data_IF_943965898312
#
_entry.id   IF_943965898312
#
_cell.length_a   1.000
_cell.length_b   1.000
_cell.length_c   1.000
_cell.angle_alpha   90.00
_cell.angle_beta   90.00
_cell.angle_gamma   90.00
#
_symmetry.space_group_name_H-M   'P 1'
#
loop_
_entity.id
_entity.type
_entity.pdbx_description
1 polymer ?
#
# COMPACT_ATOMS: atom_id res chain seq x y z
N UNK A 1 -85.17 45.27 -56.11
CA UNK A 1 -85.49 43.55 -55.95
C UNK A 1 -84.20 42.69 -56.00
N UNK A 2 -84.25 41.89 -54.73
CA UNK A 2 -83.23 41.16 -54.38
C UNK A 2 -83.54 40.15 -53.59
N UNK A 3 -83.76 39.02 -55.06
CA UNK A 3 -83.38 37.96 -53.94
C UNK A 3 -82.59 36.98 -52.74
N UNK A 4 -83.05 36.64 -52.08
CA UNK A 4 -82.10 36.14 -50.56
C UNK A 4 -82.73 34.56 -51.40
N UNK A 5 -81.46 34.06 -51.13
CA UNK A 5 -81.68 32.39 -50.93
C UNK A 5 -80.89 32.27 -49.57
N UNK A 6 -81.39 31.56 -48.37
CA UNK A 6 -80.77 30.94 -47.45
C UNK A 6 -80.29 29.16 -47.63
N UNK A 7 -78.92 29.53 -47.58
CA UNK A 7 -78.29 28.19 -47.47
C UNK A 7 -78.41 27.26 -45.92
N UNK A 8 -78.91 26.10 -46.36
CA UNK A 8 -78.57 25.14 -45.17
C UNK A 8 -77.69 24.29 -44.96
N UNK A 9 -77.34 24.60 -44.06
CA UNK A 9 -75.62 24.14 -43.62
C UNK A 9 -75.69 22.92 -42.82
N UNK A 10 -75.61 21.55 -43.37
CA UNK A 10 -75.88 20.23 -43.05
C UNK A 10 -74.67 20.09 -42.49
N UNK A 11 -74.38 20.19 -40.71
CA UNK A 11 -73.44 19.65 -40.18
C UNK A 11 -73.40 18.29 -40.05
N UNK A 12 -72.24 17.88 -40.30
CA UNK A 12 -71.47 16.45 -40.20
C UNK A 12 -71.01 16.19 -38.79
N UNK A 13 -71.22 15.69 -38.01
CA UNK A 13 -70.59 15.27 -36.70
C UNK A 13 -69.82 14.12 -37.26
N UNK A 14 -68.44 14.30 -37.26
CA UNK A 14 -67.36 13.64 -37.16
C UNK A 14 -67.58 12.68 -35.80
N UNK A 15 -67.64 11.17 -35.48
CA UNK A 15 -67.45 10.89 -34.51
C UNK A 15 -66.12 9.84 -34.34
N UNK A 16 -65.10 11.00 -34.20
CA UNK A 16 -63.61 10.23 -33.48
C UNK A 16 -64.22 9.01 -32.78
N UNK A 17 -63.88 7.93 -32.62
CA UNK A 17 -63.80 6.40 -32.17
C UNK A 17 -62.33 6.71 -32.05
N UNK A 18 -62.18 7.31 -30.51
CA UNK A 18 -60.59 7.02 -30.40
C UNK A 18 -60.18 5.07 -30.01
N UNK A 19 -59.48 4.63 -30.55
CA UNK A 19 -59.49 3.43 -30.28
C UNK A 19 -57.78 3.61 -29.23
N UNK A 20 -58.50 2.93 -28.14
CA UNK A 20 -57.73 2.89 -27.08
C UNK A 20 -56.70 1.76 -27.40
N UNK A 21 -55.82 1.76 -27.79
CA UNK A 21 -54.27 0.35 -27.96
C UNK A 21 -54.59 0.39 -26.52
N UNK A 22 -54.32 -1.19 -26.62
CA UNK A 22 -53.91 -1.67 -25.25
C UNK A 22 -52.70 -1.10 -25.41
N UNK A 23 -52.38 -0.29 -23.59
CA UNK A 23 -50.72 -0.48 -23.63
C UNK A 23 -50.58 -1.69 -23.34
N UNK A 24 -49.15 -2.33 -24.07
CA UNK A 24 -48.14 -3.26 -24.00
C UNK A 24 -47.75 -2.99 -22.50
N UNK A 25 -48.60 -4.27 -21.71
CA UNK A 25 -47.99 -4.41 -20.49
C UNK A 25 -46.74 -4.77 -20.76
N UNK A 26 -45.74 -4.08 -19.39
CA UNK A 26 -44.14 -4.50 -19.80
C UNK A 26 -43.94 -5.85 -19.52
N UNK A 27 -43.67 -6.19 -20.83
CA UNK A 27 -42.82 -8.14 -20.79
C UNK A 27 -42.39 -8.10 -19.52
N UNK A 28 -42.25 -9.27 -18.95
CA UNK A 28 -41.30 -8.91 -17.65
C UNK A 28 -40.00 -9.42 -17.82
N UNK A 29 -39.36 -9.13 -17.61
CA UNK A 29 -37.63 -9.07 -17.73
C UNK A 29 -37.21 -10.20 -17.42
N UNK A 30 -36.59 -10.67 -18.60
CA UNK A 30 -36.08 -12.14 -18.18
C UNK A 30 -34.73 -11.98 -17.64
N UNK A 31 -34.70 -12.51 -16.34
CA UNK A 31 -33.71 -12.42 -15.97
C UNK A 31 -32.67 -13.70 -16.63
N UNK A 32 -31.64 -13.09 -17.19
CA UNK A 32 -30.44 -14.00 -17.65
C UNK A 32 -29.86 -15.53 -16.77
N UNK A 33 -29.46 -16.35 -17.42
CA UNK A 33 -28.52 -17.43 -16.26
C UNK A 33 -27.73 -16.98 -15.83
N UNK A 34 -26.75 -15.87 -16.18
CA UNK A 34 -25.45 -15.54 -15.22
C UNK A 34 -25.07 -14.07 -15.21
N UNK A 35 -24.45 -13.76 -14.95
CA UNK A 35 -24.21 -11.55 -15.14
C UNK A 35 -22.77 -11.69 -15.41
N UNK A 36 -22.27 -11.07 -16.46
CA UNK A 36 -20.43 -10.77 -16.06
C UNK A 36 -20.22 -10.37 -14.98
N UNK A 37 -19.30 -10.62 -14.21
CA UNK A 37 -18.53 -10.43 -12.93
C UNK A 37 -17.55 -9.31 -12.72
N UNK A 38 -17.79 -7.91 -12.31
CA UNK A 38 -16.86 -7.31 -11.63
C UNK A 38 -16.08 -7.45 -10.52
N UNK A 39 -15.06 -7.61 -10.12
CA UNK A 39 -13.53 -8.15 -8.88
C UNK A 39 -13.19 -6.66 -8.09
N UNK A 40 -13.60 -6.47 -6.87
CA UNK A 40 -13.43 -5.37 -6.52
C UNK A 40 -11.63 -5.86 -5.51
N UNK A 41 -11.02 -4.81 -5.70
CA UNK A 41 -9.82 -4.83 -5.04
C UNK A 41 -9.96 -3.89 -3.88
N UNK A 42 -10.10 -4.08 -2.74
CA UNK A 42 -9.46 -3.58 -1.40
C UNK A 42 -7.87 -3.18 -0.99
N UNK A 43 -7.47 -2.18 -1.12
CA UNK A 43 -6.32 -1.94 -0.68
C UNK A 43 -6.22 -1.28 0.77
N UNK A 44 -5.55 -1.50 1.84
CA UNK A 44 -5.52 -1.05 3.23
C UNK A 44 -3.77 -0.37 2.86
N UNK A 45 -4.03 1.23 2.85
CA UNK A 45 -2.90 1.71 2.26
C UNK A 45 -3.13 3.22 4.07
N UNK A 46 -2.05 4.24 3.62
CA UNK A 46 -2.05 5.43 4.16
C UNK A 46 -0.85 6.35 4.33
N UNK A 47 -1.01 7.43 4.27
CA UNK A 47 0.16 8.36 4.14
C UNK A 47 1.44 8.59 4.69
N UNK A 48 1.33 7.96 6.22
CA UNK A 48 3.02 7.48 6.55
C UNK A 48 3.56 6.03 6.30
N UNK A 49 2.85 5.40 5.30
CA UNK A 49 3.04 3.94 4.76
C UNK A 49 4.03 3.53 3.75
N UNK A 50 5.43 3.89 4.15
CA UNK A 50 6.57 4.14 3.05
C UNK A 50 6.39 3.06 1.66
N UNK A 51 5.81 2.10 1.94
CA UNK A 51 5.61 1.03 0.75
C UNK A 51 4.51 0.66 0.28
N UNK A 52 3.37 1.41 0.49
CA UNK A 52 2.24 2.04 -0.25
C UNK A 52 2.64 2.10 -1.44
N UNK A 53 3.47 3.13 -1.83
CA UNK A 53 2.96 3.70 -2.92
C UNK A 53 3.70 2.41 -3.86
N UNK A 54 4.55 1.73 -3.90
CA UNK A 54 4.94 0.33 -4.39
C UNK A 54 3.79 -0.73 -4.53
N UNK A 55 2.99 -0.62 -3.35
CA UNK A 55 1.82 -1.32 -2.98
C UNK A 55 0.96 -1.22 -4.44
N UNK A 56 0.41 0.09 -4.47
CA UNK A 56 -0.30 0.99 -5.38
C UNK A 56 0.19 0.37 -6.73
N UNK A 57 1.55 0.62 -7.53
CA UNK A 57 2.36 0.26 -8.64
C UNK A 57 1.49 -0.98 -8.79
N UNK A 58 2.01 -1.85 -8.18
CA UNK A 58 1.71 -3.25 -8.03
C UNK A 58 0.17 -3.65 -8.84
N UNK A 59 -0.88 -2.90 -7.75
CA UNK A 59 -2.58 -3.02 -8.60
C UNK A 59 -2.31 -1.99 -9.63
N UNK A 60 -1.70 -1.28 -9.99
CA UNK A 60 -1.99 -0.37 -11.07
C UNK A 60 -1.45 -1.51 -12.31
N UNK A 61 -0.32 -2.10 -12.18
CA UNK A 61 0.38 -2.68 -13.05
C UNK A 61 -0.81 -4.06 -13.29
N UNK A 62 -0.96 -4.60 -12.46
CA UNK A 62 -2.11 -5.79 -12.09
C UNK A 62 -3.47 -5.58 -12.68
N UNK A 63 -4.00 -4.10 -12.88
CA UNK A 63 -5.17 -4.07 -13.46
C UNK A 63 -4.82 -3.26 -14.93
N UNK A 64 -3.84 -3.09 -15.08
CA UNK A 64 -3.24 -2.34 -16.73
C UNK A 64 -4.26 -3.06 -17.64
N UNK A 65 -5.34 -2.22 -18.52
CA UNK A 65 -5.81 -2.66 -19.62
C UNK A 65 -7.13 -4.01 -18.84
N UNK A 66 -7.34 -3.81 -18.02
CA UNK A 66 -8.54 -4.61 -17.34
C UNK A 66 -9.19 -3.68 -16.81
N UNK A 67 -10.44 -3.57 -17.21
CA UNK A 67 -11.66 -2.89 -16.83
C UNK A 67 -12.59 -3.75 -15.96
N UNK A 68 -12.27 -5.17 -15.72
CA UNK A 68 -13.04 -5.92 -14.42
C UNK A 68 -12.86 -6.11 -13.25
N UNK A 69 -11.79 -5.06 -13.54
CA UNK A 69 -11.05 -4.85 -11.73
C UNK A 69 -11.84 -3.41 -11.73
N UNK A 70 -12.08 -3.07 -10.22
CA UNK A 70 -12.66 -2.13 -9.38
C UNK A 70 -11.61 -2.01 -7.84
N UNK A 71 -10.81 -0.82 -7.94
CA UNK A 71 -10.12 -0.58 -7.05
C UNK A 71 -10.68 0.50 -5.92
N UNK A 72 -10.74 0.28 -4.69
CA UNK A 72 -10.78 1.21 -3.44
C UNK A 72 -9.50 1.30 -2.60
N UNK A 73 -9.29 2.40 -1.89
CA UNK A 73 -8.11 2.14 -1.27
C UNK A 73 -8.39 2.57 0.02
N UNK A 74 -8.55 2.27 1.26
CA UNK A 74 -8.87 2.45 3.22
C UNK A 74 -7.78 2.92 3.51
N UNK A 75 -7.79 3.84 3.55
CA UNK A 75 -6.81 5.00 4.31
C UNK A 75 -7.03 4.42 5.81
N UNK A 76 -5.90 3.44 6.29
CA UNK A 76 -6.16 2.72 7.48
C UNK A 76 -4.98 1.78 7.85
N UNK A 77 -4.08 2.25 7.66
CA UNK A 77 -2.44 1.38 7.92
C UNK A 77 -2.52 1.28 9.22
N UNK A 78 -1.13 1.56 9.34
CA UNK A 78 -0.67 2.31 11.23
C UNK A 78 -1.21 2.88 11.58
N UNK A 79 -1.84 3.96 11.04
CA UNK A 79 -1.91 5.49 11.85
C UNK A 79 -2.70 6.12 10.72
N UNK A 80 -3.69 6.54 11.55
CA UNK A 80 -4.97 7.89 11.17
C UNK A 80 -4.08 8.78 9.91
N UNK A 81 -4.84 8.81 9.08
CA UNK A 81 -3.99 10.28 7.93
C UNK A 81 -5.51 10.98 7.68
N UNK A 82 -5.24 11.86 6.53
CA UNK A 82 -6.03 12.96 6.29
C UNK A 82 -7.29 12.10 5.58
N UNK A 83 -7.28 10.96 5.09
CA UNK A 83 -8.20 10.19 4.07
C UNK A 83 -8.85 9.47 5.06
N UNK A 84 -8.40 9.24 6.52
CA UNK A 84 -9.06 8.30 7.27
C UNK A 84 -10.10 8.04 7.71
N UNK A 85 -11.14 6.84 7.48
CA UNK A 85 -12.73 7.19 8.01
C UNK A 85 -13.18 6.37 8.75
N UNK A 86 -14.18 6.07 9.64
CA UNK A 86 -14.22 5.06 10.57
C UNK A 86 -14.58 3.99 10.11
N UNK A 87 -15.68 4.02 8.75
CA UNK A 87 -15.80 2.63 7.81
C UNK A 87 -14.80 1.82 7.74
N UNK A 88 -13.79 2.37 7.43
CA UNK A 88 -12.58 1.88 6.58
C UNK A 88 -11.55 1.63 7.74
N UNK A 89 -11.72 2.05 8.85
CA UNK A 89 -11.54 1.53 10.43
C UNK A 89 -11.77 0.34 10.77
N UNK A 90 -13.45 0.08 10.79
CA UNK A 90 -14.11 -0.94 10.78
C UNK A 90 -13.93 -2.12 9.97
N UNK A 91 -13.81 -2.17 8.28
CA UNK A 91 -13.31 -3.13 7.23
C UNK A 91 -12.09 -3.64 7.68
N UNK A 92 -10.92 -3.07 7.96
CA UNK A 92 -9.44 -3.40 8.18
C UNK A 92 -9.38 -4.17 9.65
N UNK A 93 -10.08 -3.73 10.42
CA UNK A 93 -10.15 -4.52 11.58
C UNK A 93 -11.06 -6.05 11.31
N UNK A 94 -12.08 -5.69 10.85
CA UNK A 94 -13.27 -7.07 10.51
C UNK A 94 -12.06 -8.12 9.51
N UNK A 95 -11.83 -7.74 8.67
CA UNK A 95 -10.84 -8.53 7.33
C UNK A 95 -9.24 -8.91 8.30
N UNK A 96 -8.33 -8.64 9.33
CA UNK A 96 -7.86 -8.64 9.90
C UNK A 96 -6.87 -8.22 9.40
N UNK A 97 -6.44 -7.14 8.77
CA UNK A 97 -5.47 -6.50 8.59
C UNK A 97 -4.49 -6.03 9.41
N UNK A 98 -3.06 -6.84 9.20
CA UNK A 98 -1.96 -6.18 10.47
C UNK A 98 -1.45 -5.11 10.33
N UNK A 99 -1.39 -5.08 8.57
CA UNK A 99 -0.35 -4.01 8.43
C UNK A 99 -0.64 -3.48 7.13
N UNK A 100 0.41 -2.45 6.69
CA UNK A 100 0.26 -1.59 5.05
C UNK A 100 1.48 -1.59 4.56
N UNK A 101 1.54 -2.23 2.53
CA UNK A 101 0.57 -2.69 2.23
C UNK A 101 -0.19 -4.01 2.26
N UNK A 102 -1.31 -3.76 2.47
CA UNK A 102 -1.83 -5.06 2.58
C UNK A 102 -3.55 -4.88 1.55
N UNK A 103 -3.68 -6.07 0.67
CA UNK A 103 -5.02 -6.04 -0.21
C UNK A 103 -5.88 -7.01 0.06
N UNK A 104 -6.94 -7.09 -1.02
CA UNK A 104 -7.44 -8.18 -0.80
C UNK A 104 -8.41 -8.15 -2.20
N UNK A 105 -8.78 -9.72 -2.98
CA UNK A 105 -9.48 -9.78 -4.25
C UNK A 105 -10.49 -10.25 -3.91
N UNK A 106 -11.58 -9.58 -4.20
CA UNK A 106 -13.11 -10.14 -3.91
C UNK A 106 -13.44 -10.55 -1.76
N UNK A 107 -12.57 -9.96 -1.15
CA UNK A 107 -12.39 -10.99 -0.31
C UNK A 107 -12.24 -12.06 -0.02
N UNK A 108 -11.98 -12.64 -0.79
CA UNK A 108 -11.95 -14.53 -0.87
C UNK A 108 -10.24 -14.70 -0.70
N UNK A 109 -10.19 -16.10 -1.05
CA UNK A 109 -8.40 -16.23 -1.27
C UNK A 109 -8.62 -16.17 -2.59
N UNK A 110 -6.65 -16.09 -2.61
CA UNK A 110 -6.34 -15.71 -4.21
C UNK A 110 -4.76 -16.67 -3.74
N UNK A 111 -4.75 -17.29 -4.76
CA UNK A 111 -3.25 -18.01 -5.02
C UNK A 111 -2.26 -17.41 -5.73
N UNK A 112 -1.53 -16.98 -5.13
CA UNK A 112 0.16 -16.10 -5.30
C UNK A 112 1.49 -17.24 -5.14
N UNK A 113 2.85 -16.74 -5.62
CA UNK A 113 3.98 -17.21 -4.93
C UNK A 113 4.25 -16.57 -4.27
N UNK A 114 5.05 -16.64 -3.11
CA UNK A 114 5.89 -15.81 -2.29
C UNK A 114 7.34 -17.12 -2.34
N UNK A 115 8.25 -16.28 -2.55
CA UNK A 115 9.66 -17.09 -2.94
C UNK A 115 9.27 -18.20 -3.38
N UNK A 116 8.90 -17.96 -5.01
CA UNK A 116 8.44 -19.44 -5.53
C UNK A 116 7.71 -20.68 -4.87
N UNK A 117 6.90 -20.79 -3.17
CA UNK A 117 6.06 -21.21 -3.31
C UNK A 117 4.77 -21.12 -3.32
N UNK A 118 3.97 -21.88 -3.33
CA UNK A 118 2.46 -21.31 -3.59
C UNK A 118 1.71 -21.16 -2.44
N UNK A 119 1.07 -20.00 -2.26
CA UNK A 119 0.73 -19.49 -0.53
C UNK A 119 -0.96 -19.59 -1.37
N UNK A 120 -1.48 -19.60 -0.32
CA UNK A 120 -3.32 -18.80 -0.70
C UNK A 120 -3.70 -18.00 0.41
N UNK A 121 -4.41 -16.33 0.55
CA UNK A 121 -4.85 -16.08 1.75
C UNK A 121 -5.68 -15.25 1.13
N UNK A 122 -6.95 -14.71 2.14
CA UNK A 122 -7.58 -13.54 1.89
C UNK A 122 -7.23 -12.25 1.60
N UNK A 123 -6.12 -12.06 2.32
CA UNK A 123 -5.30 -10.58 2.47
C UNK A 123 -3.91 -11.25 2.06
N UNK A 124 -3.07 -9.72 1.35
CA UNK A 124 -1.73 -10.31 1.17
C UNK A 124 -1.01 -9.15 0.53
N UNK A 125 0.07 -9.36 0.65
CA UNK A 125 1.09 -7.79 -0.22
C UNK A 125 0.68 -7.67 -1.29
N UNK A 126 0.37 -6.76 -2.17
CA UNK A 126 0.17 -6.59 -3.44
C UNK A 126 1.83 -6.74 -4.12
N UNK A 127 3.13 -6.55 -3.69
CA UNK A 127 3.92 -7.03 -4.00
C UNK A 127 3.79 -8.62 -4.80
N UNK A 128 2.96 -9.21 -4.34
CA UNK A 128 2.55 -10.50 -5.15
C UNK A 128 2.16 -10.71 -6.14
N UNK A 129 1.53 -9.40 -6.58
CA UNK A 129 0.41 -9.41 -7.64
C UNK A 129 0.75 -10.36 -8.79
N UNK A 130 2.24 -10.21 -9.38
CA UNK A 130 2.99 -9.91 -10.59
C UNK A 130 3.04 -12.11 -10.81
N UNK A 131 2.48 -12.62 -9.58
CA UNK A 131 2.77 -13.99 -9.38
C UNK A 131 1.10 -14.54 -9.44
N UNK A 132 0.08 -13.56 -9.19
CA UNK A 132 -0.85 -14.04 -9.35
C UNK A 132 -1.80 -14.79 -10.91
N UNK A 133 -2.11 -15.34 -11.34
CA UNK A 133 -2.77 -16.23 -12.33
C UNK A 133 -4.28 -15.69 -12.49
N UNK A 134 -4.83 -14.47 -13.50
CA UNK A 134 -5.89 -14.13 -13.36
C UNK A 134 -7.37 -15.28 -13.87
N UNK A 135 -6.61 -16.03 -14.57
CA UNK A 135 -7.58 -17.21 -14.70
C UNK A 135 -8.31 -17.76 -13.40
N UNK A 136 -7.98 -17.60 -12.63
CA UNK A 136 -8.50 -18.06 -11.27
C UNK A 136 -9.98 -17.49 -10.80
N UNK A 137 -9.98 -16.19 -11.30
CA UNK A 137 -10.98 -15.28 -11.27
C UNK A 137 -12.60 -16.01 -12.34
N UNK A 138 -13.33 -15.86 -11.53
CA UNK A 138 -14.79 -16.35 -12.35
C UNK A 138 -15.35 -15.18 -12.88
N UNK A 139 -15.51 -15.51 -14.68
CA UNK A 139 -15.95 -14.62 -15.13
C UNK A 139 -17.50 -14.06 -15.10
N UNK A 140 -18.11 -14.99 -14.36
CA UNK A 140 -19.48 -14.82 -14.40
C UNK A 140 -20.23 -14.90 -13.07
N UNK A 141 -21.04 -14.27 -12.78
CA UNK A 141 -21.72 -14.43 -10.93
C UNK A 141 -23.44 -14.32 -11.21
N UNK A 142 -24.05 -14.74 -10.53
CA UNK A 142 -25.64 -15.12 -10.23
C UNK A 142 -25.75 -13.80 -9.62
N UNK A 143 -25.49 -12.84 -9.72
CA UNK A 143 -25.64 -11.73 -9.50
C UNK A 143 -25.60 -10.26 -10.26
N UNK A 144 -26.51 -8.93 -10.19
CA UNK A 144 -26.02 -7.94 -11.05
C UNK A 144 -25.74 -6.86 -9.72
N UNK A 145 -25.46 -5.63 -9.91
CA UNK A 145 -25.67 -4.66 -9.72
C UNK A 145 -25.45 -3.53 -10.87
N UNK A 146 -26.47 -2.51 -10.42
CA UNK A 146 -26.80 -1.38 -11.36
C UNK A 146 -26.48 -0.40 -10.42
N UNK A 147 -25.77 0.99 -10.88
CA UNK A 147 -26.12 2.46 -9.72
C UNK A 147 -26.68 3.06 -11.18
N UNK A 148 -27.09 3.99 -10.75
CA UNK A 148 -28.17 5.08 -11.12
C UNK A 148 -27.40 6.17 -10.39
N UNK A 149 -27.24 7.55 -10.55
CA UNK A 149 -26.93 8.58 -9.54
C UNK A 149 -27.22 9.66 -10.40
N UNK A 150 -27.40 11.06 -9.84
CA UNK A 150 -27.74 12.19 -9.94
C UNK A 150 -26.82 13.08 -8.92
N UNK A 151 -26.53 14.14 -9.34
CA UNK A 151 -25.71 15.24 -8.62
C UNK A 151 -26.41 16.08 -9.34
N UNK A 152 -26.16 17.15 -7.49
CA UNK A 152 -26.81 18.40 -8.09
C UNK A 152 -25.60 19.20 -7.48
N UNK A 153 -25.10 20.21 -8.41
CA UNK A 153 -24.07 21.02 -8.18
C UNK A 153 -24.57 22.17 -7.20
N UNK A 154 -25.67 22.60 -7.20
CA UNK A 154 -26.21 23.67 -6.46
C UNK A 154 -26.23 23.19 -5.00
N UNK A 155 -26.27 22.47 -4.85
CA UNK A 155 -26.36 21.57 -3.20
C UNK A 155 -25.39 20.58 -2.76
N UNK A 156 -24.87 20.55 -4.18
CA UNK A 156 -23.77 18.95 -3.67
C UNK A 156 -24.32 17.49 -3.00
N UNK A 157 -25.66 17.39 -3.30
CA UNK A 157 -26.58 16.48 -3.28
C UNK A 157 -25.95 15.65 -4.51
N UNK A 158 -25.74 14.15 -4.11
CA UNK A 158 -25.85 13.23 -4.92
C UNK A 158 -26.54 11.67 -4.50
N UNK A 159 -28.04 11.88 -5.16
CA UNK A 159 -28.30 11.00 -5.18
C UNK A 159 -28.15 9.51 -5.78
N UNK A 160 -28.52 8.38 -4.95
CA UNK A 160 -27.87 7.15 -5.59
C UNK A 160 -28.81 5.89 -5.75
N UNK A 161 -29.16 5.41 -6.56
CA UNK A 161 -30.24 4.22 -6.88
C UNK A 161 -29.43 3.31 -7.24
N UNK A 162 -29.10 1.73 -6.61
CA UNK A 162 -28.57 0.92 -6.54
C UNK A 162 -29.63 -0.36 -6.66
N UNK A 163 -29.70 -0.96 -7.93
CA UNK A 163 -30.27 -2.06 -8.38
C UNK A 163 -29.83 -3.15 -9.01
N UNK A 164 -30.85 -4.45 -9.33
CA UNK A 164 -30.06 -5.19 -9.83
C UNK A 164 -31.21 -6.54 -9.45
N UNK A 165 -30.76 -7.78 -10.16
CA UNK A 165 -31.16 -9.29 -10.05
C UNK A 165 -30.36 -10.35 -9.66
N UNK A 166 -30.82 -11.31 -9.37
CA UNK A 166 -30.43 -12.52 -8.62
C UNK A 166 -31.00 -13.54 -9.69
N UNK A 167 -29.78 -14.43 -10.57
CA UNK A 167 -30.51 -15.39 -11.15
C UNK A 167 -30.96 -16.81 -10.82
N UNK A 168 -30.32 -17.04 -9.61
CA UNK A 168 -30.91 -17.86 -8.69
C UNK A 168 -31.89 -17.80 -7.97
N UNK A 169 -32.37 -18.66 -7.58
CA UNK A 169 -33.42 -18.44 -6.30
C UNK A 169 -32.99 -19.30 -4.65
N UNK A 170 -31.90 -20.29 -4.61
CA UNK A 170 -31.14 -20.28 -3.83
C UNK A 170 -29.69 -19.38 -3.56
N UNK A 171 -29.65 -18.56 -3.05
CA UNK A 171 -28.75 -17.83 -2.63
C UNK A 171 -28.55 -17.43 -1.19
N UNK A 172 -27.59 -17.68 -0.25
CA UNK A 172 -27.42 -16.83 0.80
C UNK A 172 -27.55 -15.21 1.14
N UNK A 173 -27.73 -15.20 2.11
CA UNK A 173 -28.17 -13.55 2.62
C UNK A 173 -27.20 -12.38 2.21
N UNK A 174 -27.25 -11.51 1.49
CA UNK A 174 -26.33 -10.93 0.91
C UNK A 174 -26.61 -9.44 1.45
N UNK A 175 -25.40 -8.81 1.98
CA UNK A 175 -25.27 -7.37 1.79
C UNK A 175 -25.03 -6.16 0.77
N UNK A 176 -25.83 -5.20 1.02
CA UNK A 176 -25.31 -3.92 0.12
C UNK A 176 -24.45 -2.80 0.34
N UNK A 177 -23.37 -2.95 0.40
CA UNK A 177 -22.63 -1.94 0.65
C UNK A 177 -21.92 -0.93 -0.88
N UNK A 178 -22.48 0.44 -0.20
CA UNK A 178 -22.27 1.45 -0.93
C UNK A 178 -21.23 2.57 -0.49
N UNK A 179 -20.10 2.64 -1.07
CA UNK A 179 -19.43 3.74 -0.74
C UNK A 179 -18.94 4.92 -2.16
N UNK A 180 -18.46 6.17 -1.84
CA UNK A 180 -18.09 7.34 -2.26
C UNK A 180 -16.03 6.90 -2.90
N UNK A 181 -15.26 7.02 -3.31
CA UNK A 181 -14.39 6.95 -3.46
C UNK A 181 -13.77 8.62 -4.31
N UNK A 182 -12.63 9.09 -4.22
CA UNK A 182 -12.35 10.18 -4.96
C UNK A 182 -10.80 9.90 -5.33
N UNK A 183 -10.22 10.48 -6.64
CA UNK A 183 -9.54 10.73 -6.88
C UNK A 183 -8.28 12.04 -7.36
N UNK A 184 -7.21 11.68 -7.08
CA UNK A 184 -6.70 13.41 -7.48
C UNK A 184 -6.14 14.25 -6.27
N UNK A 185 -6.44 13.83 -5.01
CA UNK A 185 -6.02 14.51 -3.92
C UNK A 185 -4.35 14.92 -3.74
N UNK A 186 -4.14 16.02 -3.66
CA UNK A 186 -2.48 16.37 -3.27
C UNK A 186 -2.61 16.30 -1.76
N UNK A 187 -1.41 15.47 -1.22
CA UNK A 187 -1.20 15.46 0.05
C UNK A 187 0.15 14.67 0.35
N UNK A 188 1.00 15.06 1.34
CA UNK A 188 2.24 13.96 1.75
C UNK A 188 1.99 12.65 1.52
N UNK A 189 3.33 11.75 1.22
CA UNK A 189 3.37 10.23 0.95
C UNK A 189 4.70 9.84 1.52
N UNK A 190 4.61 8.98 3.01
CA UNK A 190 5.71 8.83 2.41
C UNK A 190 6.50 7.43 1.76
N UNK A 191 7.34 7.44 1.05
CA UNK A 191 7.90 6.69 0.07
C UNK A 191 9.16 6.07 0.14
N UNK A 192 9.52 4.59 0.68
CA UNK A 192 10.46 4.24 0.51
C UNK A 192 11.34 4.02 -0.43
N UNK A 193 11.11 3.30 -1.57
CA UNK A 193 11.69 3.38 -2.39
C UNK A 193 11.59 4.33 -3.70
N UNK A 194 10.63 5.15 -4.27
CA UNK A 194 11.15 6.01 -5.11
C UNK A 194 11.82 7.23 -4.56
N UNK A 195 11.27 7.94 -3.67
CA UNK A 195 11.92 9.02 -3.23
C UNK A 195 12.62 9.10 -1.37
N UNK A 196 13.53 9.50 -1.07
CA UNK A 196 14.60 9.22 -0.28
C UNK A 196 13.75 9.21 1.02
N UNK A 197 12.89 10.63 1.08
CA UNK A 197 11.98 10.87 2.10
C UNK A 197 10.99 10.91 1.70
N UNK A 198 9.94 10.38 0.85
CA UNK A 198 8.88 10.55 0.97
C UNK A 198 8.30 11.87 -0.24
N UNK A 199 6.96 11.90 -0.52
CA UNK A 199 6.32 13.50 -1.03
C UNK A 199 6.06 14.20 -0.13
N UNK A 200 6.01 15.24 -0.41
CA UNK A 200 5.56 16.58 -0.11
C UNK A 200 4.32 16.77 -0.48
N UNK A 201 4.17 16.71 -1.89
CA UNK A 201 2.92 16.77 -2.98
C UNK A 201 2.96 15.39 -3.63
N UNK A 202 2.08 14.34 -2.99
CA UNK A 202 1.52 13.16 -3.97
C UNK A 202 0.24 12.94 -3.87
N UNK A 203 -0.15 12.36 -5.42
CA UNK A 203 -1.23 12.54 -5.33
C UNK A 203 -1.95 11.28 -5.48
N UNK A 204 -3.05 11.10 -4.42
CA UNK A 204 -3.84 10.08 -3.92
C UNK A 204 -4.95 9.72 -4.87
N UNK A 205 -5.13 8.56 -5.05
CA UNK A 205 -6.28 8.14 -6.01
C UNK A 205 -7.27 6.88 -5.20
N UNK A 206 -8.27 6.74 -6.00
CA UNK A 206 -9.06 5.77 -5.60
C UNK A 206 -9.63 5.45 -3.54
N UNK A 207 -9.24 6.55 -3.20
CA UNK A 207 -9.44 6.94 -1.64
C UNK A 207 -11.09 6.91 -1.39
N UNK A 208 -11.57 5.87 -0.43
CA UNK A 208 -13.03 5.79 0.15
C UNK A 208 -13.06 6.89 1.12
N UNK A 209 -14.09 7.62 0.35
CA UNK A 209 -14.43 9.46 1.30
C UNK A 209 -15.53 9.01 2.16
N UNK A 210 -16.24 7.97 1.58
CA UNK A 210 -17.76 8.04 2.54
C UNK A 210 -17.96 6.46 2.34
N UNK A 211 -18.79 5.89 3.31
CA UNK A 211 -19.56 4.21 3.05
C UNK A 211 -20.87 4.73 3.50
N UNK A 212 -21.60 4.49 2.93
CA UNK A 212 -23.29 5.49 3.26
C UNK A 212 -23.91 4.38 4.05
N UNK A 213 -23.30 2.48 3.52
CA UNK A 213 -24.60 1.77 4.18
C UNK A 213 -23.84 1.56 5.81
N UNK A 214 -23.83 0.41 6.76
CA UNK A 214 -23.01 0.13 7.16
C UNK A 214 -21.51 -0.81 6.76
N UNK A 215 -20.56 -0.67 7.76
CA UNK A 215 -19.55 -1.24 6.89
C UNK A 215 -19.23 -2.89 6.50
N UNK A 216 -20.07 -3.54 7.41
CA UNK A 216 -20.34 -5.32 6.71
C UNK A 216 -21.26 -4.88 5.39
N UNK A 217 -22.18 -3.90 5.26
CA UNK A 217 -22.94 -3.67 3.84
C UNK A 217 -24.36 -3.62 5.15
N UNK A 218 -25.89 -2.98 4.25
CA UNK A 218 -27.29 -3.27 4.53
C UNK A 218 -27.56 -4.30 4.14
N UNK A 219 -28.62 -5.19 4.93
CA UNK A 219 -29.10 -6.15 4.42
C UNK A 219 -29.82 -6.33 3.20
N UNK A 220 -29.32 -6.88 2.09
CA UNK A 220 -30.45 -6.98 0.77
C UNK A 220 -31.54 -7.36 0.89
N UNK A 221 -32.91 -6.75 -0.03
CA UNK A 221 -34.11 -6.86 0.47
C UNK A 221 -34.43 -7.43 -1.21
N UNK A 222 -34.22 -8.83 -1.35
CA UNK A 222 -34.82 -9.09 -2.91
C UNK A 222 -36.75 -9.45 -2.81
N UNK A 223 -36.88 -8.92 -3.98
CA UNK A 223 -38.42 -8.89 -3.94
C UNK A 223 -38.55 -10.94 -4.78
N UNK A 224 -40.10 -11.04 -4.74
CA UNK A 224 -40.71 -12.01 -5.16
C UNK A 224 -40.01 -12.19 -6.90
N UNK A 225 -39.59 -11.64 -7.32
CA UNK A 225 -39.40 -11.35 -9.20
C UNK A 225 -37.79 -11.62 -8.90
N UNK A 226 -37.13 -11.77 -7.81
CA UNK A 226 -35.93 -11.50 -7.58
C UNK A 226 -35.15 -10.54 -8.08
N UNK A 227 -35.35 -9.62 -8.13
CA UNK A 227 -35.15 -8.02 -8.31
C UNK A 227 -34.87 -7.26 -6.61
N UNK A 228 -34.23 -6.36 -6.75
CA UNK A 228 -33.88 -5.50 -5.47
C UNK A 228 -33.71 -4.03 -6.12
N UNK A 229 -33.75 -2.95 -5.01
CA UNK A 229 -33.37 -1.82 -5.18
C UNK A 229 -33.44 -0.89 -4.42
N UNK A 230 -32.30 -0.09 -4.11
CA UNK A 230 -31.79 0.88 -2.50
C UNK A 230 -31.51 1.96 -3.36
N UNK A 231 -31.98 2.96 -2.31
CA UNK A 231 -31.89 4.31 -2.72
C UNK A 231 -31.22 5.13 -1.08
N UNK A 232 -29.73 5.92 -1.59
CA UNK A 232 -29.09 6.82 -0.76
C UNK A 232 -29.17 7.82 -1.36
N UNK A 233 -28.37 8.64 -0.39
CA UNK A 233 -28.16 10.26 -0.71
C UNK A 233 -27.30 10.77 0.49
N UNK A 234 -26.15 11.19 -0.67
CA UNK A 234 -25.24 12.39 0.52
C UNK A 234 -24.91 13.12 -0.23
N UNK A 235 -24.45 14.66 0.51
CA UNK A 235 -23.88 15.90 0.25
C UNK A 235 -22.49 15.44 0.68
N UNK A 236 -21.86 16.13 -0.73
CA UNK A 236 -20.78 15.66 -0.88
C UNK A 236 -20.02 17.23 -0.03
N UNK A 237 -18.96 17.23 0.78
CA UNK A 237 -17.99 17.73 1.31
C UNK A 237 -17.75 19.14 0.54
N UNK A 238 -17.78 19.90 0.15
CA UNK A 238 -16.67 20.89 -0.02
C UNK A 238 -15.47 21.00 -0.70
N UNK A 239 -14.36 20.40 0.33
CA UNK A 239 -13.19 19.65 0.06
C UNK A 239 -12.86 18.61 -1.22
N UNK A 240 -14.30 18.20 -1.24
CA UNK A 240 -14.22 16.97 -2.68
C UNK A 240 -14.45 17.41 -3.79
N UNK A 241 -14.18 16.99 -5.09
CA UNK A 241 -14.18 17.30 -6.40
C UNK A 241 -14.90 16.25 -7.26
N UNK A 242 -16.17 16.79 -7.14
CA UNK A 242 -17.55 15.99 -7.66
C UNK A 242 -17.01 15.15 -9.26
N UNK A 243 -15.85 15.92 -9.72
CA UNK A 243 -16.13 15.42 -11.49
C UNK A 243 -14.59 14.03 -11.36
N UNK A 244 -13.95 13.99 -9.85
CA UNK A 244 -13.27 12.99 -9.34
C UNK A 244 -13.70 11.68 -8.54
N UNK A 245 -15.35 12.20 -8.50
CA UNK A 245 -15.76 10.98 -7.49
C UNK A 245 -16.14 10.07 -8.35
N UNK A 246 -16.62 8.69 -7.69
CA UNK A 246 -16.79 7.38 -7.98
C UNK A 246 -17.78 6.63 -7.07
N UNK A 247 -19.07 6.52 -7.68
CA UNK A 247 -20.10 5.40 -6.22
C UNK A 247 -19.85 4.28 -6.52
N UNK A 248 -19.47 3.25 -5.54
CA UNK A 248 -19.22 2.25 -5.88
C UNK A 248 -19.88 1.52 -5.39
N UNK A 249 -20.35 0.06 -5.58
CA UNK A 249 -21.06 -0.51 -5.01
C UNK A 249 -21.43 -2.22 -5.02
N UNK A 250 -21.12 -2.53 -3.67
CA UNK A 250 -20.73 -4.45 -3.86
C UNK A 250 -22.03 -5.52 -3.52
N UNK A 251 -21.96 -6.68 -3.73
CA UNK A 251 -22.69 -7.39 -2.71
C UNK A 251 -21.52 -8.39 -1.96
N UNK A 252 -21.78 -8.48 -0.73
CA UNK A 252 -21.43 -10.11 -0.02
C UNK A 252 -22.10 -10.27 0.86
N UNK A 253 -22.01 -11.58 1.51
CA UNK A 253 -22.09 -11.70 2.51
C UNK A 253 -21.37 -11.43 3.84
N UNK A 254 -21.99 -10.07 4.27
CA UNK A 254 -20.92 -9.35 5.21
C UNK A 254 -19.49 -9.09 4.87
N UNK A 255 -18.65 -9.71 5.50
CA UNK A 255 -17.34 -9.26 5.09
C UNK A 255 -16.67 -10.43 4.43
N UNK A 256 -17.40 -11.43 4.48
CA UNK A 256 -17.46 -12.11 3.35
C UNK A 256 -17.07 -12.12 1.56
N UNK A 257 -16.70 -12.91 0.92
CA UNK A 257 -16.33 -12.96 -0.12
C UNK A 257 -17.20 -12.01 -1.08
N UNK A 258 -16.67 -10.95 -2.34
CA UNK A 258 -17.67 -10.11 -2.96
C UNK A 258 -18.20 -11.17 -4.20
N UNK A 259 -19.85 -11.09 -4.35
CA UNK A 259 -20.25 -11.65 -5.26
C UNK A 259 -20.24 -10.95 -6.87
N UNK A 260 -20.64 -9.53 -6.38
CA UNK A 260 -20.86 -8.92 -7.64
C UNK A 260 -19.88 -7.63 -7.25
N UNK A 261 -19.15 -6.64 -8.27
CA UNK A 261 -19.23 -5.48 -7.78
C UNK A 261 -19.62 -4.08 -8.72
N UNK A 262 -19.81 -2.94 -8.84
CA UNK A 262 -20.15 -2.18 -9.82
C UNK A 262 -19.40 -0.84 -9.29
N UNK A 263 -18.96 0.01 -10.21
CA UNK A 263 -18.80 1.41 -10.37
C UNK A 263 -19.18 2.42 -11.25
N UNK A 264 -19.54 3.47 -10.57
CA UNK A 264 -19.97 4.81 -11.74
C UNK A 264 -19.57 6.14 -11.13
N UNK A 265 -18.99 7.28 -12.22
CA UNK A 265 -18.39 8.54 -12.48
C UNK A 265 -20.04 9.25 -11.37
N UNK A 266 -19.84 9.98 -10.51
CA UNK A 266 -20.61 10.89 -9.15
C UNK A 266 -21.42 11.72 -10.62
N UNK A 267 -20.06 12.31 -11.42
CA UNK A 267 -20.15 13.46 -12.41
C UNK A 267 -20.97 12.81 -13.71
N UNK A 268 -22.09 12.73 -14.51
CA UNK A 268 -22.07 12.07 -15.87
C UNK A 268 -21.29 12.86 -17.16
N UNK A 269 -21.07 12.01 -17.84
CA UNK A 269 -19.88 12.44 -18.92
C UNK A 269 -18.51 12.43 -18.45
N UNK A 270 -18.34 12.45 -17.10
CA UNK A 270 -16.86 12.52 -15.90
C UNK A 270 -16.29 11.02 -16.36
N UNK A 271 -14.90 10.90 -16.20
CA UNK A 271 -14.26 9.45 -16.09
C UNK A 271 -14.20 9.63 -14.18
N UNK A 272 -14.49 9.96 -13.69
CA UNK A 272 -14.50 10.26 -11.98
C UNK A 272 -13.33 9.98 -11.46
N UNK A 273 -12.19 10.42 -12.24
CA UNK A 273 -11.11 10.37 -11.93
C UNK A 273 -10.21 8.92 -12.18
N UNK A 274 -10.88 8.18 -12.83
CA UNK A 274 -10.03 7.05 -13.14
C UNK A 274 -9.18 7.04 -13.76
N UNK A 275 -8.60 8.12 -14.82
CA UNK A 275 -7.40 8.63 -15.66
C UNK A 275 -6.33 9.62 -14.88
N UNK A 276 -7.04 9.74 -13.79
CA UNK A 276 -5.77 10.63 -13.00
C UNK A 276 -4.82 9.72 -12.58
N UNK A 277 -3.10 9.81 -12.71
CA UNK A 277 -2.31 9.05 -12.10
C UNK A 277 -2.33 9.09 -11.24
N UNK A 278 -2.01 8.43 -10.28
CA UNK A 278 -1.30 8.38 -8.67
C UNK A 278 0.39 9.08 -8.85
N UNK A 279 0.61 9.05 -7.35
CA UNK A 279 2.07 9.27 -7.26
C UNK A 279 2.74 10.59 -7.24
N UNK A 280 3.98 10.65 -6.91
CA UNK A 280 4.87 11.60 -6.39
C UNK A 280 4.88 13.01 -7.39
N UNK A 281 4.98 14.10 -6.53
CA UNK A 281 4.50 15.33 -7.60
C UNK A 281 6.06 16.34 -7.35
N UNK A 282 5.84 16.54 -5.91
CA UNK A 282 6.78 17.41 -5.09
C UNK A 282 7.64 16.48 -4.03
N UNK A 283 9.19 15.85 -4.24
CA UNK A 283 9.49 15.22 -3.78
C UNK A 283 10.06 16.53 -1.99
N UNK A 284 10.20 15.52 -0.86
CA UNK A 284 10.78 16.08 0.11
C UNK A 284 12.21 16.66 -0.04
N UNK A 285 12.67 17.83 -0.05
CA UNK A 285 13.95 17.95 -0.38
C UNK A 285 15.20 16.84 0.70
N UNK A 286 15.91 16.66 0.12
CA UNK A 286 17.13 15.76 0.78
C UNK A 286 18.24 16.79 1.50
N UNK A 287 18.37 17.18 2.60
CA UNK A 287 19.05 17.93 3.53
C UNK A 287 20.56 18.02 2.30
N UNK A 288 20.86 18.86 2.42
CA UNK A 288 22.30 19.24 1.69
C UNK A 288 23.65 18.59 2.55
N UNK A 289 23.57 18.08 3.56
CA UNK A 289 24.47 17.86 4.40
C UNK A 289 24.89 16.12 4.53
N UNK A 290 23.74 15.54 3.65
CA UNK A 290 24.53 14.17 3.09
C UNK A 290 24.94 13.85 2.10
N UNK A 291 26.33 12.91 2.97
CA UNK A 291 27.58 12.58 1.54
C UNK A 291 26.72 11.76 0.25
N UNK A 292 27.41 11.64 -1.04
CA UNK A 292 27.32 10.84 -1.69
C UNK A 292 27.54 9.74 -1.55
N UNK A 293 26.63 8.45 -1.96
CA UNK A 293 27.13 7.44 -1.60
C UNK A 293 28.34 7.09 -2.67
N UNK A 294 28.87 5.72 -1.78
CA UNK A 294 30.63 5.17 -1.95
C UNK A 294 30.66 4.47 -3.09
N UNK A 295 29.41 4.39 -3.81
CA UNK A 295 29.30 3.02 -4.60
C UNK A 295 29.66 4.06 -5.95
N UNK A 296 30.28 5.21 -6.19
CA UNK A 296 30.51 5.70 -7.47
C UNK A 296 32.14 6.11 -7.37
N UNK A 297 32.39 5.68 -8.37
CA UNK A 297 33.87 5.38 -8.33
C UNK A 297 35.28 6.04 -8.24
N UNK A 298 34.34 6.98 -7.06
CA UNK A 298 35.44 8.60 -6.68
C UNK A 298 35.24 8.88 -5.49
N UNK A 299 36.07 8.38 -4.43
CA UNK A 299 36.20 8.77 -3.25
C UNK A 299 35.14 9.87 -2.73
N UNK A 300 34.92 10.13 -1.73
CA UNK A 300 34.69 10.79 -0.68
C UNK A 300 35.34 11.52 -0.04
N UNK A 301 35.31 12.61 0.31
CA UNK A 301 36.29 13.56 1.75
C UNK A 301 35.15 13.61 2.77
N UNK A 302 35.08 12.67 3.66
CA UNK A 302 34.55 13.12 4.89
C UNK A 302 35.17 13.85 5.99
N UNK A 303 36.58 14.20 5.74
CA UNK A 303 37.44 14.55 6.78
C UNK A 303 37.35 16.16 6.80
N UNK A 304 36.29 16.97 6.53
CA UNK A 304 35.84 17.97 6.61
C UNK A 304 34.77 17.81 7.22
N UNK A 305 33.94 16.82 7.84
CA UNK A 305 32.56 17.01 8.55
C UNK A 305 33.42 16.62 10.13
N UNK A 306 32.33 17.09 10.93
CA UNK A 306 32.30 16.96 12.77
C UNK A 306 31.67 15.17 12.49
N UNK A 307 32.72 14.60 13.65
CA UNK A 307 32.24 13.88 14.32
C UNK A 307 30.58 12.99 14.39
N UNK A 308 29.71 12.60 13.24
CA UNK A 308 28.34 11.84 13.26
C UNK A 308 28.03 11.35 14.45
N UNK A 309 27.30 11.62 15.33
CA UNK A 309 27.14 11.20 16.80
C UNK A 309 25.63 10.53 16.28
N UNK A 310 25.88 9.39 16.84
CA UNK A 310 23.99 8.17 16.57
C UNK A 310 23.79 8.09 17.73
N UNK A 311 22.10 8.51 18.23
CA UNK A 311 21.62 8.88 19.69
C UNK A 311 21.01 7.57 20.01
N UNK A 312 20.70 6.28 19.42
CA UNK A 312 20.91 5.24 19.68
C UNK A 312 21.16 3.98 19.25
N UNK A 313 21.42 3.30 20.26
CA UNK A 313 22.61 2.10 19.63
C UNK A 313 22.29 0.82 20.52
N UNK A 314 21.70 -0.01 19.69
CA UNK A 314 21.31 -2.04 19.91
C UNK A 314 22.58 -3.13 19.78
N UNK A 315 22.30 -3.73 20.25
CA UNK A 315 23.83 -4.91 19.67
C UNK A 315 22.49 -6.28 20.31
N UNK A 316 23.01 -7.32 19.32
CA UNK A 316 22.58 -8.61 19.50
C UNK A 316 23.21 -9.14 18.92
N UNK A 317 23.38 -10.13 19.79
CA UNK A 317 24.81 -11.51 19.93
C UNK A 317 24.12 -12.70 18.97
N UNK A 318 24.85 -13.48 17.88
CA UNK A 318 24.35 -14.92 17.85
C UNK A 318 25.67 -15.96 17.66
N UNK A 319 25.53 -16.62 18.43
CA UNK A 319 26.46 -17.30 18.91
C UNK A 319 26.40 -19.08 18.56
N UNK A 320 27.78 -19.03 17.50
CA UNK A 320 28.39 -20.02 16.99
C UNK A 320 29.51 -21.07 17.86
N UNK A 321 28.92 -21.85 18.37
CA UNK A 321 29.71 -23.11 19.38
C UNK A 321 30.99 -23.55 18.60
N UNK A 322 30.49 -24.09 17.71
CA UNK A 322 30.94 -25.09 16.83
C UNK A 322 32.19 -24.37 16.19
N UNK A 323 32.55 -23.20 16.12
CA UNK A 323 33.76 -22.31 15.75
C UNK A 323 33.94 -21.59 16.47
N UNK A 324 33.80 -21.51 18.05
CA UNK A 324 34.45 -20.72 19.01
C UNK A 324 34.35 -19.27 19.10
N UNK A 325 32.90 -18.89 18.41
CA UNK A 325 32.61 -17.52 18.49
C UNK A 325 31.09 -16.95 18.68
N UNK A 326 31.43 -15.65 18.90
CA UNK A 326 29.88 -14.93 19.13
C UNK A 326 30.24 -13.62 17.98
N UNK A 327 29.16 -13.75 17.42
CA UNK A 327 29.20 -12.85 16.32
C UNK A 327 28.03 -11.49 16.94
N UNK A 328 28.44 -10.14 17.50
CA UNK A 328 27.38 -8.85 17.56
C UNK A 328 27.32 -8.54 16.24
N UNK A 329 25.78 -8.10 16.15
CA UNK A 329 25.06 -7.61 15.21
C UNK A 329 25.10 -5.93 16.03
N UNK A 330 25.93 -4.62 15.31
CA UNK A 330 25.44 -3.55 16.43
C UNK A 330 24.69 -2.87 15.38
N UNK A 331 23.70 -2.01 15.60
CA UNK A 331 22.82 -0.64 14.88
C UNK A 331 22.67 0.27 15.51
N UNK A 332 23.13 1.34 14.88
CA UNK A 332 22.75 2.45 15.36
C UNK A 332 22.42 3.86 14.30
N UNK A 333 21.21 4.74 15.26
CA UNK A 333 20.71 5.59 15.00
C UNK A 333 20.61 6.71 15.38
N UNK A 334 19.85 7.93 14.81
CA UNK A 334 19.71 9.24 15.18
C UNK A 334 18.49 8.90 16.39
N UNK A 335 17.59 8.19 15.90
CA UNK A 335 16.27 8.22 16.78
C UNK A 335 15.96 6.96 17.23
N UNK A 336 14.91 6.72 18.18
CA UNK A 336 14.05 5.97 18.48
C UNK A 336 13.90 4.38 16.95
N UNK A 337 13.44 3.48 16.82
CA UNK A 337 13.51 3.15 15.59
C UNK A 337 11.72 2.69 15.55
N UNK A 338 11.11 3.35 16.34
CA UNK A 338 9.52 3.49 16.17
C UNK A 338 9.40 4.96 15.75
N UNK A 339 10.11 5.88 15.51
CA UNK A 339 10.50 7.02 15.16
C UNK A 339 10.76 7.04 13.37
N UNK A 340 11.76 6.21 13.27
CA UNK A 340 12.51 5.84 12.17
C UNK A 340 11.93 5.44 10.69
N UNK A 341 10.67 4.15 11.77
CA UNK A 341 9.53 3.61 10.79
C UNK A 341 8.54 4.54 10.29
N UNK A 342 8.43 6.24 10.46
CA UNK A 342 7.29 6.58 10.36
C UNK A 342 7.27 8.45 9.96
N UNK A 343 8.43 9.04 9.38
CA UNK A 343 8.35 10.15 9.02
C UNK A 343 9.79 11.20 9.58
N UNK A 344 10.89 10.62 9.53
CA UNK A 344 11.95 11.40 9.93
C UNK A 344 12.77 11.51 8.87
N UNK A 345 13.17 12.43 8.31
CA UNK A 345 13.71 12.92 6.90
C UNK A 345 15.22 11.63 7.29
N UNK A 346 15.73 11.16 6.47
CA UNK A 346 17.09 10.28 6.01
C UNK A 346 17.98 10.71 7.75
N UNK A 347 18.03 9.05 8.29
CA UNK A 347 18.79 9.54 9.13
C UNK A 347 19.70 8.26 9.12
N UNK A 348 21.26 8.62 9.37
CA UNK A 348 22.21 7.21 9.09
C UNK A 348 22.22 6.62 10.25
N UNK A 349 22.34 5.62 9.36
CA UNK A 349 22.36 4.25 9.98
C UNK A 349 23.29 3.38 9.45
N UNK A 350 24.26 2.89 10.86
CA UNK A 350 24.96 2.05 10.89
C UNK A 350 25.13 1.10 11.42
N UNK A 351 25.77 -0.43 10.39
CA UNK A 351 25.19 -1.61 11.06
C UNK A 351 26.65 -1.88 11.11
N UNK A 352 27.43 -3.10 12.12
CA UNK A 352 28.40 -3.13 12.06
C UNK A 352 28.12 -4.61 12.64
N UNK A 353 29.23 -6.05 12.26
CA UNK A 353 29.98 -6.96 13.13
C UNK A 353 31.01 -7.41 13.48
N UNK A 354 30.80 -7.07 14.68
CA UNK A 354 32.01 -7.51 15.75
C UNK A 354 32.19 -9.23 16.28
N UNK A 355 33.23 -9.53 15.61
CA UNK A 355 33.60 -11.13 15.75
C UNK A 355 34.08 -10.99 17.20
N UNK A 356 33.74 -11.98 18.26
CA UNK A 356 34.08 -12.27 19.98
C UNK A 356 34.63 -13.41 19.84
N UNK A 357 35.31 -14.04 20.96
CA UNK A 357 35.61 -15.22 21.48
C UNK A 357 34.24 -15.97 21.87
N UNK A 358 34.09 -17.04 21.51
CA UNK A 358 32.85 -18.03 22.35
C UNK A 358 32.44 -17.51 23.42
N UNK A 359 31.48 -17.24 24.30
CA UNK A 359 31.10 -17.36 25.64
C UNK A 359 29.44 -17.76 25.66
N UNK A 360 29.18 -18.87 26.77
CA UNK A 360 28.05 -19.13 26.90
C UNK A 360 26.64 -18.08 27.05
N UNK A 361 27.28 -16.54 28.15
CA UNK A 361 26.30 -15.96 28.32
C UNK A 361 27.37 -14.35 27.80
N UNK A 362 27.31 -14.38 26.34
CA UNK A 362 28.01 -13.26 26.16
C UNK A 362 27.68 -11.64 26.99
N UNK A 363 28.51 -11.03 26.96
CA UNK A 363 28.39 -9.75 27.61
C UNK A 363 28.86 -8.74 27.11
N UNK A 364 27.99 -7.40 26.40
CA UNK A 364 27.76 -6.19 25.94
C UNK A 364 29.41 -5.87 25.66
N UNK A 365 30.35 -5.79 24.39
CA UNK A 365 31.38 -5.97 24.21
C UNK A 365 31.98 -4.56 24.68
N UNK A 366 33.03 -4.55 24.57
CA UNK A 366 34.05 -3.10 24.88
C UNK A 366 35.39 -3.57 24.91
N UNK A 367 36.21 -2.41 24.42
CA UNK A 367 37.63 -2.56 23.92
C UNK A 367 37.80 -1.54 23.09
N UNK A 368 39.04 -2.31 22.18
CA UNK A 368 39.64 -1.25 20.67
C UNK A 368 39.10 -2.51 19.81
N UNK A 369 38.73 -2.67 18.53
CA UNK A 369 38.56 -3.28 17.91
C UNK A 369 38.79 -2.76 16.19
N UNK A 370 39.99 -3.87 15.85
CA UNK A 370 40.31 -3.43 14.31
C UNK A 370 39.33 -4.05 12.95
N UNK A 371 38.94 -3.07 12.36
CA UNK A 371 37.97 -3.08 11.18
C UNK A 371 39.29 -3.62 9.74
N UNK A 372 39.14 -5.20 9.55
CA UNK A 372 38.90 -5.45 8.62
C UNK A 372 38.58 -7.04 8.10
N UNK A 373 39.31 -6.99 7.02
CA UNK A 373 38.38 -8.09 6.12
C UNK A 373 38.61 -9.81 7.08
N UNK A 374 39.14 -9.73 7.69
CA UNK A 374 39.26 -10.98 9.01
C UNK A 374 37.84 -10.99 10.10
N UNK A 375 37.52 -12.38 9.71
CA UNK A 375 36.85 -13.21 10.76
C UNK A 375 36.88 -13.54 12.03
N UNK A 376 38.46 -13.15 12.44
CA UNK A 376 39.11 -13.67 13.75
C UNK A 376 38.59 -12.86 14.72
N UNK A 377 38.33 -13.22 16.34
CA UNK A 377 38.26 -12.59 17.22
C UNK A 377 38.59 -11.46 17.60
N UNK A 378 37.87 -10.54 18.03
CA UNK A 378 38.13 -9.38 17.96
C UNK A 378 38.31 -8.54 17.34
N UNK A 379 37.39 -8.39 15.83
CA UNK A 379 37.46 -7.44 14.57
C UNK A 379 36.15 -7.28 14.33
N UNK A 380 35.97 -6.08 13.63
CA UNK A 380 35.01 -5.69 13.11
C UNK A 380 34.82 -6.00 11.87
N UNK A 381 34.41 -6.66 10.83
CA UNK A 381 34.19 -7.30 9.73
C UNK A 381 33.60 -6.77 8.77
N UNK A 382 35.08 -6.12 8.25
CA UNK A 382 35.13 -5.09 7.24
C UNK A 382 33.71 -4.77 6.32
N UNK A 383 33.21 -3.89 5.54
CA UNK A 383 31.97 -3.81 4.21
C UNK A 383 32.81 -4.78 2.94
N UNK A 384 32.45 -5.76 2.30
CA UNK A 384 33.00 -6.37 1.35
C UNK A 384 31.83 -6.20 0.07
N UNK A 385 32.18 -6.10 -1.25
CA UNK A 385 31.19 -6.02 -2.29
C UNK A 385 31.74 -7.52 -2.69
N UNK A 386 31.25 -8.41 -3.12
CA UNK A 386 31.05 -9.18 -4.26
C UNK A 386 30.41 -9.37 -5.04
N UNK A 387 31.25 -8.74 -6.29
CA UNK A 387 30.06 -8.51 -7.69
C UNK A 387 30.10 -9.47 -8.69
N UNK A 388 30.66 -10.72 -8.60
CA UNK A 388 30.14 -12.24 -8.83
C UNK A 388 28.71 -12.39 -8.39
N UNK A 389 28.03 -12.19 -7.11
CA UNK A 389 26.86 -12.79 -6.44
C UNK A 389 26.15 -11.45 -6.42
N UNK A 390 26.48 -10.54 -6.43
CA UNK A 390 25.95 -9.06 -6.72
C UNK A 390 25.39 -8.43 -4.91
N UNK A 391 26.11 -9.39 -4.46
CA UNK A 391 25.72 -9.07 -2.46
C UNK A 391 27.19 -8.09 -2.11
N UNK A 392 26.05 -7.49 -0.88
CA UNK A 392 27.32 -6.77 -0.07
C UNK A 392 27.45 -7.20 1.52
N UNK A 393 28.29 -7.88 1.94
CA UNK A 393 28.82 -8.04 2.80
C UNK A 393 29.20 -7.14 4.27
N UNK A 394 29.53 -7.34 5.63
CA UNK A 394 30.16 -6.97 6.57
C UNK A 394 29.67 -5.49 6.90
N UNK A 395 30.61 -4.61 8.00
CA UNK A 395 30.32 -3.97 8.12
C UNK A 395 29.84 -2.22 7.33
N UNK A 396 28.82 -1.67 7.35
CA UNK A 396 28.59 -0.31 6.57
C UNK A 396 27.71 0.59 7.29
N UNK A 397 27.75 1.58 6.85
CA UNK A 397 26.25 2.88 7.24
C UNK A 397 25.70 3.43 5.56
N UNK A 398 25.09 3.27 6.41
CA UNK A 398 23.41 4.05 4.95
C UNK A 398 22.66 4.92 5.74
N UNK A 399 21.83 5.49 4.59
CA UNK A 399 20.67 6.14 5.01
C UNK A 399 19.62 5.81 5.06
N UNK A 400 18.40 5.88 5.22
CA UNK A 400 17.07 5.17 5.83
C UNK A 400 16.06 5.23 4.80
N UNK A 401 16.42 5.77 3.87
CA UNK A 401 15.43 6.27 3.12
C UNK A 401 15.09 4.90 1.90
N UNK A 402 16.03 3.88 2.26
CA UNK A 402 15.88 2.29 1.45
C UNK A 402 16.35 1.61 3.14
N UNK A 403 14.26 1.61 3.58
CA UNK A 403 14.25 0.72 5.05
C UNK A 403 15.18 -0.29 4.98
N UNK A 404 15.77 -0.36 6.33
CA UNK A 404 16.38 -1.41 6.86
C UNK A 404 15.48 -3.05 6.35
N UNK A 405 14.13 -3.11 5.76
CA UNK A 405 13.65 -4.46 5.57
C UNK A 405 13.95 -4.21 3.85
N UNK A 406 13.94 -3.42 2.95
CA UNK A 406 14.04 -3.51 1.47
C UNK A 406 15.40 -4.72 1.16
N UNK A 407 15.10 -5.63 0.43
CA UNK A 407 16.05 -6.39 0.04
C UNK A 407 16.98 -5.71 -1.04
N UNK A 408 17.05 -5.06 -1.51
CA UNK A 408 17.79 -4.33 -2.45
C UNK A 408 19.01 -3.97 -1.66
N UNK A 409 19.74 -4.40 -1.31
CA UNK A 409 21.06 -3.76 -0.89
C UNK A 409 22.14 -3.90 -2.34
N UNK A 410 21.90 -3.56 -3.19
CA UNK A 410 22.68 -3.58 -4.23
C UNK A 410 22.33 -1.96 -4.47
N UNK A 411 21.56 -1.20 -4.16
CA UNK A 411 21.51 0.10 -4.93
C UNK A 411 22.35 0.99 -4.04
N UNK A 412 23.40 1.61 -4.83
CA UNK A 412 24.54 1.77 -4.77
C UNK A 412 24.77 3.50 -3.99
N UNK A 413 23.12 3.86 -4.13
CA UNK A 413 22.72 5.49 -3.95
C UNK A 413 22.23 6.01 -2.48
N UNK A 414 22.79 4.81 -1.84
CA UNK A 414 22.51 5.09 -0.23
C UNK A 414 23.72 4.30 0.62
N UNK A 415 24.76 3.36 0.18
CA UNK A 415 25.54 2.41 0.95
C UNK A 415 26.81 3.25 1.09
N UNK A 416 27.57 2.89 2.07
CA UNK A 416 29.36 3.03 2.34
C UNK A 416 29.51 1.86 2.98
N UNK A 417 30.57 1.35 2.47
CA UNK A 417 31.50 0.59 3.07
C UNK A 417 32.17 0.64 4.32
N UNK A 418 32.56 0.31 5.48
CA UNK A 418 33.60 0.79 6.02
C UNK A 418 34.38 -0.90 6.17
N UNK A 419 35.56 -0.07 5.39
CA UNK A 419 36.81 -1.10 4.97
C UNK A 419 37.65 -1.40 5.59
N UNK A 420 38.21 -0.27 6.72
CA UNK A 420 39.43 -0.10 7.20
C UNK A 420 39.02 0.64 8.69
N UNK A 421 40.09 0.73 9.30
CA UNK A 421 40.02 1.52 10.80
C UNK A 421 40.31 0.05 12.20
N UNK A 422 40.01 1.81 13.10
CA UNK A 422 39.34 1.02 14.27
C UNK A 422 37.69 1.36 15.35
N UNK A 423 37.44 0.50 15.87
CA UNK A 423 36.22 0.90 16.91
C UNK A 423 36.46 0.81 18.14
N UNK A 424 36.07 1.87 19.11
CA UNK A 424 36.53 1.52 20.18
C UNK A 424 34.64 1.32 20.83
N UNK A 425 34.48 0.56 21.52
CA UNK A 425 33.55 0.10 22.52
C UNK A 425 34.16 0.73 24.18
N UNK A 426 32.97 1.83 24.50
CA UNK A 426 33.26 1.86 25.90
C UNK A 426 31.92 2.00 26.83
N UNK A 427 31.65 2.43 27.97
CA UNK A 427 30.46 2.83 28.73
C UNK A 427 29.81 3.80 28.40
N UNK A 428 30.22 4.97 27.86
CA UNK A 428 30.13 6.02 27.30
C UNK A 428 29.39 6.31 25.63
N UNK A 429 29.48 5.42 25.08
CA UNK A 429 29.34 4.93 23.38
C UNK A 429 30.38 4.15 23.17
N UNK A 430 30.42 4.32 21.37
CA UNK A 430 31.27 4.39 20.47
C UNK A 430 31.79 4.78 19.91
N UNK A 431 32.84 4.59 19.15
CA UNK A 431 33.66 5.61 18.07
C UNK A 431 34.36 4.48 16.65
N UNK A 432 34.02 5.29 15.74
CA UNK A 432 34.79 4.14 14.61
C UNK A 432 35.44 5.57 13.83
N UNK A 433 36.81 5.32 13.87
CA UNK A 433 37.87 6.31 12.86
C UNK A 433 38.54 5.17 11.37
N UNK A 434 38.21 5.54 10.38
CA UNK A 434 38.40 4.43 9.43
C UNK A 434 38.39 5.10 7.66
N UNK A 435 38.49 4.14 7.27
CA UNK A 435 38.37 4.75 5.49
C UNK A 435 36.53 3.49 5.03
N UNK A 436 36.16 3.88 4.06
CA UNK A 436 35.21 3.33 3.35
C UNK A 436 36.13 2.75 2.03
N UNK A 437 35.06 1.62 1.61
CA UNK A 437 35.35 1.08 0.23
C UNK A 437 36.33 2.16 -0.41
N UNK A 438 35.90 3.17 -0.87
CA UNK A 438 36.52 4.28 -2.16
C UNK A 438 37.44 4.96 -1.46
N UNK A 439 37.83 5.03 0.17
CA UNK A 439 39.10 5.16 0.80
C UNK A 439 39.02 7.00 1.34
N UNK A 440 37.27 7.27 1.47
CA UNK A 440 37.05 8.25 2.24
C UNK A 440 37.34 7.74 3.72
N UNK A 441 38.38 9.07 4.05
CA UNK A 441 37.98 8.78 5.57
C UNK A 441 36.66 9.12 6.22
N UNK A 442 36.32 8.29 7.14
CA UNK A 442 35.26 8.29 8.34
C UNK A 442 35.44 8.37 9.56
N UNK A 443 34.19 9.25 10.44
CA UNK A 443 34.45 9.56 11.78
C UNK A 443 32.96 9.29 12.20
N UNK A 444 32.73 8.49 12.68
CA UNK A 444 31.36 7.63 13.66
C UNK A 444 31.23 7.28 14.99
N UNK A 445 30.40 7.87 15.77
CA UNK A 445 30.04 7.87 17.26
C UNK A 445 28.87 7.51 17.31
N UNK A 446 28.61 6.66 18.50
CA UNK A 446 27.26 6.10 18.81
C UNK A 446 27.11 6.32 20.32
N UNK A 447 25.98 6.17 20.63
CA UNK A 447 25.36 5.99 22.45
C UNK A 447 25.75 4.69 22.58
N UNK A 448 25.92 4.44 23.85
CA UNK A 448 26.25 3.20 24.42
C UNK A 448 25.02 2.00 24.39
N UNK A 449 25.95 1.04 24.03
CA UNK A 449 25.24 -0.12 23.40
C UNK A 449 24.00 -0.83 24.33
N UNK A 450 23.38 -0.69 24.12
CA UNK A 450 21.94 -1.86 24.83
C UNK A 450 21.46 -2.71 23.95
N UNK A 451 21.27 -3.75 24.50
CA UNK A 451 20.65 -4.74 24.32
C UNK A 451 18.98 -4.80 24.37
N UNK A 452 18.18 -4.84 22.99
CA UNK A 452 16.51 -4.38 23.38
C UNK A 452 15.71 -5.36 24.36
N UNK A 453 15.05 -4.85 24.94
CA UNK A 453 13.65 -5.57 25.84
C UNK A 453 13.41 -6.57 25.10
N UNK A 454 12.90 -6.65 24.05
CA UNK A 454 12.08 -7.24 22.72
C UNK A 454 12.53 -7.26 21.93
N UNK A 455 12.98 -8.85 20.94
CA UNK A 455 13.17 -8.85 20.21
C UNK A 455 12.55 -8.34 18.87
N UNK A 456 13.65 -7.35 18.54
CA UNK A 456 13.45 -5.93 17.68
C UNK A 456 13.11 -7.07 16.22
N UNK A 457 11.57 -6.65 15.66
CA UNK A 457 11.60 -7.12 14.02
C UNK A 457 12.49 -6.81 13.36
N UNK A 458 13.89 -7.24 13.26
CA UNK A 458 14.91 -7.11 12.94
C UNK A 458 14.84 -8.36 12.18
N UNK A 459 14.36 -8.51 11.16
CA UNK A 459 14.41 -9.95 10.35
C UNK A 459 15.88 -9.79 10.27
N UNK A 460 16.82 -10.78 10.00
CA UNK A 460 18.10 -10.76 9.76
C UNK A 460 18.81 -10.18 8.75
N UNK A 461 19.36 -9.46 8.50
CA UNK A 461 19.62 -8.85 7.02
C UNK A 461 20.74 -9.29 7.05
N UNK A 462 20.91 -10.17 5.85
CA UNK A 462 21.64 -11.45 5.54
C UNK A 462 22.41 -12.16 6.24
N UNK A 463 22.72 -12.88 6.53
CA UNK A 463 24.16 -14.04 7.62
C UNK A 463 24.90 -13.26 6.77
N UNK A 464 25.73 -13.06 8.17
CA UNK A 464 27.22 -12.83 8.30
C UNK A 464 27.59 -13.93 8.22
N UNK A 465 28.28 -14.60 6.75
CA UNK A 465 29.04 -15.54 6.11
C UNK A 465 29.95 -15.91 6.98
N UNK A 466 30.50 -16.24 7.92
CA UNK A 466 31.38 -16.97 8.13
C UNK A 466 31.66 -18.24 6.80
N UNK A 467 32.95 -17.91 6.75
CA UNK A 467 33.06 -18.82 5.63
C UNK A 467 33.06 -20.17 6.30
N UNK A 468 31.97 -21.00 5.52
CA UNK A 468 32.05 -22.59 6.37
C UNK A 468 30.70 -22.69 5.47
N UNK A 469 31.15 -23.75 4.92
CA UNK A 469 30.17 -24.25 3.53
C UNK A 469 28.54 -24.62 4.88
N UNK A 470 27.76 -24.34 5.07
CA UNK A 470 26.54 -24.11 5.13
C UNK A 470 25.53 -25.82 4.61
N UNK A 471 25.72 -26.92 4.89
CA UNK A 471 25.09 -28.14 4.53
C UNK A 471 24.06 -28.25 4.99
#
# INVERSE_FOLDING_TARGET
MKHFFPFLALSFAFVTLTSCEPKDEPKPEVIPDSFPKKHLIEEFTGQGCGYCPYGMDCIHDFMANDTNFILVLHHYGFSQDHFTITGSKTITNALKVSGAPTMTINRAKTSYLEEGIKRSATTFHPGYLPSVDKSQFEKTTYASVNIQNTYDPSSRELKIKVSGALCKQDYPSLNLTVMVKESGMIDSQADYYNSFEGWKEFRHTNAVRAILTNAKGDELLVDSTRHYKEEYTLTLKDAWVPENCMVVAFLSEEFQPVVQAAQKPVVEGTKGGADIPHGGITPVPVPDYYPEPDATSSPQDFSKRERDTLAVSYAYSESYPSDGLVVWTILAYNTSYSVAVGRTPCIPLVQLYLVMPYEDKPALPTGTFQINASEEPNTVIAGIRDDEEAQIYGSQFYFTDKSYFAQDYLNPKAQWLINSGSMIINKEGWTIDGTTFNGSEIHLSGAPLTIPQTAAPVRRMNKCILSGELD
#
